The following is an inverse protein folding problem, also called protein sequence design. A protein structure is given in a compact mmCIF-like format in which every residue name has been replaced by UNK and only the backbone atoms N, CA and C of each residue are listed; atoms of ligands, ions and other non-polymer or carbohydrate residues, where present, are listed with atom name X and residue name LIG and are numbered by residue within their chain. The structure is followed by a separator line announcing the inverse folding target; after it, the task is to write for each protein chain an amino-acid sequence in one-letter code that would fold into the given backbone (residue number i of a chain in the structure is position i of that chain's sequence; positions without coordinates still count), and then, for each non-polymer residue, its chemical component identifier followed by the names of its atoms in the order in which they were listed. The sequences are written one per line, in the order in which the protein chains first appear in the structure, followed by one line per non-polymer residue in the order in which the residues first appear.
data_IF_821610178560
#
_entry.id   IF_821610178560
#
_cell.length_a   1.000
_cell.length_b   1.000
_cell.length_c   1.000
_cell.angle_alpha   90.00
_cell.angle_beta   90.00
_cell.angle_gamma   90.00
#
_symmetry.space_group_name_H-M   'P 1'
#
loop_
_entity.id
_entity.type
_entity.pdbx_description
1 polymer ?
#
# COMPACT_ATOMS: atom_id res chain seq x y z
N UNK A 1 2.53 32.07 46.42
CA UNK A 1 2.26 30.70 45.62
C UNK A 1 2.96 31.09 44.64
N UNK A 2 3.61 29.57 44.43
CA UNK A 2 4.52 28.70 43.63
C UNK A 2 4.27 28.92 42.17
N UNK A 3 4.19 29.65 41.63
CA UNK A 3 4.18 29.59 39.75
C UNK A 3 4.63 28.53 39.38
N UNK A 4 5.86 28.12 39.63
CA UNK A 4 6.53 26.49 39.61
C UNK A 4 5.72 25.47 39.50
N UNK A 5 4.78 25.51 40.42
CA UNK A 5 4.18 24.09 41.01
C UNK A 5 2.54 24.17 40.19
N UNK A 6 2.52 25.28 39.90
CA UNK A 6 0.92 25.29 38.92
C UNK A 6 1.51 25.00 37.31
N UNK A 7 2.87 25.43 36.62
CA UNK A 7 2.85 25.06 35.48
C UNK A 7 3.18 23.76 35.32
N UNK A 8 3.88 22.99 36.74
CA UNK A 8 4.00 21.25 36.64
C UNK A 8 2.83 20.31 36.96
N UNK A 9 1.77 21.20 37.03
CA UNK A 9 0.14 20.38 37.20
C UNK A 9 -0.12 20.34 35.99
N UNK A 10 -0.02 21.67 35.08
CA UNK A 10 -0.88 21.41 34.07
C UNK A 10 0.21 20.86 32.96
N UNK A 11 1.43 21.21 33.34
CA UNK A 11 2.08 19.94 32.10
C UNK A 11 1.96 18.01 32.36
N UNK A 12 1.74 18.03 33.45
CA UNK A 12 1.15 16.46 33.94
C UNK A 12 -0.56 16.29 33.41
N UNK A 13 -0.81 17.29 33.24
CA UNK A 13 -2.78 16.74 32.97
C UNK A 13 -2.62 16.96 31.45
N UNK A 14 -1.66 17.76 30.67
CA UNK A 14 -1.58 17.16 29.35
C UNK A 14 -0.84 16.32 28.57
N UNK A 15 0.18 15.90 29.73
CA UNK A 15 0.82 14.24 29.43
C UNK A 15 -0.57 13.13 29.66
N UNK A 16 -1.00 13.98 30.77
CA UNK A 16 -2.30 12.73 31.00
C UNK A 16 -3.13 11.97 30.12
N UNK A 17 -3.30 13.60 29.35
CA UNK A 17 -4.34 13.69 28.43
C UNK A 17 -4.14 13.26 27.00
N UNK A 18 -2.94 13.03 26.79
CA UNK A 18 -2.43 12.75 25.01
C UNK A 18 -2.48 11.05 25.34
N UNK A 19 -1.48 10.26 26.95
CA UNK A 19 -1.65 9.06 27.09
C UNK A 19 -2.91 8.34 26.75
N UNK A 20 -4.16 9.44 27.82
CA UNK A 20 -5.61 8.93 27.47
C UNK A 20 -5.94 8.54 26.11
N UNK A 21 -5.72 9.27 24.88
CA UNK A 21 -5.76 9.30 23.98
C UNK A 21 -4.97 8.54 23.00
N UNK A 22 -3.75 8.38 23.27
CA UNK A 22 -3.42 7.22 22.56
C UNK A 22 -3.97 5.84 23.00
N UNK A 23 -4.13 5.70 24.21
CA UNK A 23 -4.61 4.71 24.38
C UNK A 23 -6.23 4.14 23.69
N UNK A 24 -7.13 5.05 23.75
CA UNK A 24 -8.33 5.34 23.11
C UNK A 24 -7.59 4.41 22.06
N UNK A 25 -6.80 5.43 20.65
CA UNK A 25 -6.68 4.77 19.70
C UNK A 25 -5.96 3.73 19.15
N UNK A 26 -5.10 3.25 20.38
CA UNK A 26 -4.41 1.38 19.57
C UNK A 26 -4.97 0.49 20.39
N UNK A 27 -6.09 0.73 21.80
CA UNK A 27 -6.35 -0.31 22.23
C UNK A 27 -8.26 -0.47 22.51
N UNK A 28 -8.84 0.58 21.50
CA UNK A 28 -10.14 0.45 21.51
C UNK A 28 -10.44 -0.83 20.57
N UNK A 29 -11.25 -1.51 21.05
CA UNK A 29 -12.28 -2.92 20.60
C UNK A 29 -12.47 -2.82 19.01
N UNK A 30 -12.48 -1.65 18.61
CA UNK A 30 -13.17 -1.17 17.61
C UNK A 30 -11.43 -1.09 16.57
N UNK A 31 -10.81 -0.84 16.46
CA UNK A 31 -9.50 -0.07 16.10
C UNK A 31 -9.28 -1.37 14.67
N UNK A 32 -9.28 -0.59 13.56
CA UNK A 32 -8.56 -1.16 12.21
C UNK A 32 -7.14 -0.80 12.14
N UNK A 33 -6.35 -2.23 12.81
CA UNK A 33 -5.23 -2.26 13.15
C UNK A 33 -4.29 -1.87 11.54
N UNK A 34 -4.72 -2.48 10.47
CA UNK A 34 -4.19 -1.84 9.08
C UNK A 34 -4.12 -0.32 9.02
N UNK A 35 -5.30 0.16 8.96
CA UNK A 35 -5.07 1.82 8.88
C UNK A 35 -3.63 2.30 9.56
N UNK A 36 -2.81 1.85 10.57
CA UNK A 36 -1.98 2.53 11.31
C UNK A 36 -0.66 2.04 10.08
N UNK A 37 -0.47 1.09 8.67
CA UNK A 37 0.38 0.92 8.15
C UNK A 37 -0.02 0.97 6.71
N UNK A 38 1.01 1.88 6.08
CA UNK A 38 1.00 2.31 4.80
C UNK A 38 0.86 1.19 3.88
N UNK A 39 -0.02 1.40 2.66
CA UNK A 39 0.16 0.22 1.29
C UNK A 39 1.33 0.22 0.96
N UNK A 40 1.87 -1.02 0.77
CA UNK A 40 2.92 -1.37 0.31
C UNK A 40 3.08 -1.57 -1.47
N UNK A 41 3.42 -0.57 -2.36
CA UNK A 41 3.23 -0.64 -3.46
C UNK A 41 3.70 -1.67 -4.07
N UNK A 42 5.26 -2.06 -3.66
CA UNK A 42 6.34 -3.48 -3.85
C UNK A 42 5.05 -4.53 -3.78
N UNK A 43 4.68 -4.81 -2.17
CA UNK A 43 3.64 -6.26 -1.84
C UNK A 43 2.56 -5.94 -3.11
N UNK A 44 1.93 -5.18 -3.13
CA UNK A 44 0.61 -5.25 -3.76
C UNK A 44 1.51 -5.37 -5.54
N UNK A 45 2.50 -5.02 -6.10
CA UNK A 45 2.62 -5.25 -7.20
C UNK A 45 3.15 -7.20 -7.67
N UNK A 46 3.47 -7.69 -6.47
CA UNK A 46 4.03 -9.05 -5.89
C UNK A 46 2.57 -10.02 -6.14
N UNK A 47 1.34 -9.21 -6.00
CA UNK A 47 0.33 -10.02 -5.63
C UNK A 47 -0.88 -9.65 -7.10
N UNK A 48 -0.44 -8.72 -7.44
CA UNK A 48 -0.85 -7.99 -8.75
C UNK A 48 -0.52 -9.07 -10.00
N UNK A 49 1.15 -9.75 -9.46
CA UNK A 49 1.65 -10.44 -10.78
C UNK A 49 1.23 -12.31 -10.88
N UNK A 50 0.44 -12.30 -9.56
CA UNK A 50 -0.12 -14.01 -9.37
C UNK A 50 -1.44 -13.91 -10.45
N UNK A 51 -1.00 -15.16 -11.41
CA UNK A 51 -2.15 -15.56 -12.54
C UNK A 51 -3.21 -16.18 -11.97
N UNK A 52 -4.54 -15.97 -12.41
CA UNK A 52 -5.81 -16.55 -12.09
C UNK A 52 -5.56 -17.84 -12.78
N UNK A 53 -5.10 -19.02 -11.65
CA UNK A 53 -5.54 -20.50 -12.14
C UNK A 53 -6.83 -21.24 -12.70
N UNK A 54 -7.74 -20.40 -12.86
CA UNK A 54 -8.75 -20.71 -14.06
C UNK A 54 -8.87 -20.14 -15.00
N UNK A 55 -8.15 -18.73 -14.92
CA UNK A 55 -8.02 -17.63 -16.04
C UNK A 55 -6.91 -17.10 -16.55
N UNK A 56 -5.80 -18.00 -16.97
CA UNK A 56 -4.45 -17.40 -16.82
C UNK A 56 -4.01 -15.89 -17.48
N UNK A 57 -5.14 -15.57 -18.59
CA UNK A 57 -4.63 -14.28 -18.97
C UNK A 57 -4.90 -13.24 -18.02
N UNK A 58 -5.21 -13.06 -16.83
CA UNK A 58 -5.61 -12.62 -16.23
C UNK A 58 -4.90 -12.40 -14.49
N UNK A 59 -4.49 -11.37 -13.59
CA UNK A 59 -4.36 -11.35 -12.48
C UNK A 59 -5.31 -12.68 -11.38
N UNK A 60 -5.28 -13.45 -10.64
CA UNK A 60 -6.17 -13.53 -9.47
C UNK A 60 -6.11 -12.25 -8.53
N UNK A 61 -5.70 -11.52 -8.27
CA UNK A 61 -5.73 -10.32 -7.31
C UNK A 61 -6.22 -9.39 -8.24
N UNK A 62 -6.96 -9.06 -9.03
CA UNK A 62 -7.09 -8.16 -10.16
C UNK A 62 -7.32 -6.22 -9.45
N UNK A 63 -7.78 -6.27 -8.26
CA UNK A 63 -8.18 -5.48 -7.15
C UNK A 63 -6.76 -4.66 -7.04
N UNK A 64 -5.35 -5.58 -7.31
CA UNK A 64 -4.55 -4.79 -6.74
C UNK A 64 -3.47 -4.46 -8.03
N UNK A 65 -3.73 -4.98 -9.79
CA UNK A 65 -3.34 -4.04 -10.63
C UNK A 65 -4.49 -3.08 -11.18
N UNK A 66 -5.39 -3.12 -10.29
CA UNK A 66 -6.54 -1.46 -10.40
C UNK A 66 -5.55 -0.69 -9.88
N UNK A 67 -5.44 -0.58 -7.73
CA UNK A 67 -4.73 0.06 -7.38
C UNK A 67 -3.49 0.44 -7.71
N UNK A 68 -2.41 -0.38 -8.59
CA UNK A 68 -1.20 0.03 -8.84
C UNK A 68 -1.90 1.45 -9.81
N UNK A 69 -2.51 1.19 -11.25
CA UNK A 69 -2.99 2.02 -12.08
C UNK A 69 -3.15 3.49 -11.17
N UNK A 70 -3.82 2.96 -10.09
CA UNK A 70 -4.80 4.44 -9.93
C UNK A 70 -3.60 5.32 -8.93
N UNK A 71 -2.56 4.85 -8.17
CA UNK A 71 -1.76 5.28 -7.48
C UNK A 71 -0.94 5.77 -8.02
N UNK A 72 -0.46 5.39 -9.00
CA UNK A 72 0.68 5.79 -9.69
C UNK A 72 1.02 7.33 -9.70
N UNK A 73 1.82 8.09 -9.40
CA UNK A 73 2.27 9.32 -9.33
C UNK A 73 2.94 10.23 -10.34
N UNK A 74 2.30 11.32 -10.44
CA UNK A 74 2.72 12.74 -11.35
C UNK A 74 4.18 12.04 -12.41
N UNK A 75 5.05 11.95 -11.68
CA UNK A 75 6.24 11.76 -12.21
C UNK A 75 6.30 9.86 -12.73
N UNK A 76 5.36 9.50 -12.68
CA UNK A 76 5.51 7.90 -13.16
C UNK A 76 6.32 6.65 -12.26
N UNK A 77 6.41 7.55 -11.01
CA UNK A 77 6.94 6.53 -9.61
C UNK A 77 5.97 6.06 -8.69
N UNK A 78 6.17 5.13 -7.74
CA UNK A 78 5.07 4.79 -6.91
C UNK A 78 6.00 4.60 -5.28
N UNK A 79 5.32 4.70 -4.38
CA UNK A 79 5.90 5.17 -3.38
C UNK A 79 6.04 6.20 -2.71
N UNK A 80 7.13 6.40 -1.41
CA UNK A 80 7.49 7.41 -1.07
C UNK A 80 8.14 8.18 -1.86
N UNK A 81 8.40 9.43 -2.05
CA UNK A 81 9.49 10.44 -3.09
C UNK A 81 10.54 10.24 -2.50
N UNK A 82 12.24 9.89 -2.84
CA UNK A 82 13.01 9.56 -2.07
C UNK A 82 13.80 8.99 -1.16
N UNK A 83 12.39 7.85 -1.09
CA UNK A 83 12.57 6.45 -0.28
C UNK A 83 13.41 5.51 -0.95
N UNK A 84 14.26 4.42 -0.29
CA UNK A 84 15.11 3.19 -0.85
C UNK A 84 14.00 2.67 -1.53
N UNK A 85 12.56 2.37 -1.19
CA UNK A 85 11.24 1.81 -1.39
C UNK A 85 10.64 2.03 -2.94
N UNK A 86 11.15 3.40 -2.90
CA UNK A 86 10.71 3.97 -4.01
C UNK A 86 10.63 3.19 -5.94
N UNK A 87 12.44 3.09 -5.77
CA UNK A 87 12.91 2.17 -7.10
C UNK A 87 12.47 1.04 -7.59
N UNK A 88 12.69 -0.16 -6.37
CA UNK A 88 12.39 -1.12 -6.06
C UNK A 88 10.27 -1.41 -6.44
N UNK A 89 9.76 -0.48 -6.01
CA UNK A 89 8.26 -0.51 -5.73
C UNK A 89 7.95 -0.05 -7.22
N UNK A 90 8.87 1.17 -8.13
CA UNK A 90 8.32 1.55 -9.02
C UNK A 90 9.13 0.23 -9.88
N UNK A 91 9.67 -0.58 -9.82
CA UNK A 91 9.93 -0.90 -10.83
C UNK A 91 9.07 -2.36 -10.76
N UNK A 92 8.69 -2.93 -9.85
CA UNK A 92 8.17 -3.73 -9.20
C UNK A 92 6.35 -3.57 -9.89
N UNK A 93 5.15 -2.60 -9.44
CA UNK A 93 4.45 -1.78 -10.46
C UNK A 93 4.49 -1.96 -11.75
N UNK A 94 5.90 -1.03 -12.95
CA UNK A 94 6.08 -1.13 -14.28
C UNK A 94 5.69 -3.02 -14.93
N UNK A 95 6.58 -3.36 -14.16
CA UNK A 95 6.31 -5.24 -14.52
C UNK A 95 4.77 -6.30 -14.07
N UNK A 96 4.74 -5.38 -13.37
CA UNK A 96 3.10 -5.68 -13.28
C UNK A 96 2.47 -5.31 -13.80
N UNK A 97 2.21 -3.93 -14.42
CA UNK A 97 1.57 -3.27 -15.67
C UNK A 97 1.57 -4.02 -16.86
N UNK A 98 3.21 -4.07 -17.31
CA UNK A 98 3.38 -4.19 -18.20
C UNK A 98 3.07 -5.81 -18.60
N UNK A 99 3.29 -6.75 -17.87
CA UNK A 99 2.84 -8.28 -17.77
C UNK A 99 1.33 -8.28 -18.42
N UNK A 100 0.08 -7.63 -17.49
CA UNK A 100 -1.15 -7.59 -18.27
C UNK A 100 -1.47 -6.80 -19.09
N UNK A 101 -0.80 -5.79 -19.82
CA UNK A 101 -0.68 -5.21 -20.89
C UNK A 101 -0.41 -6.14 -21.75
N UNK A 102 0.55 -6.80 -21.64
CA UNK A 102 1.25 -8.02 -22.95
C UNK A 102 0.71 -9.19 -22.86
N UNK A 103 -0.18 -9.61 -22.14
CA UNK A 103 -0.71 -10.89 -21.84
C UNK A 103 -2.09 -11.18 -21.95
N UNK A 104 -2.40 -12.14 -22.73
CA UNK A 104 -2.13 -13.08 -23.94
C UNK A 104 -2.84 -13.34 -25.33
N UNK A 105 -2.23 -11.99 -25.43
CA UNK A 105 -2.57 -12.06 -27.23
C UNK A 105 -0.94 -12.08 -28.38
N UNK A 106 -0.17 -13.27 -28.40
CA UNK A 106 0.99 -13.30 -29.48
C UNK A 106 1.58 -14.45 -29.11
N UNK A 107 0.92 -15.91 -28.73
CA UNK A 107 1.55 -16.40 -29.13
C UNK A 107 0.55 -17.80 -28.94
N UNK A 108 0.14 -18.38 -29.83
CA UNK A 108 -0.86 -19.00 -30.23
C UNK A 108 -2.02 -19.34 -31.56
N UNK A 109 -1.94 -17.97 -31.98
CA UNK A 109 -2.79 -17.79 -33.13
C UNK A 109 -2.08 -18.47 -34.66
N UNK A 110 -0.85 -19.08 -34.69
CA UNK A 110 0.00 -19.54 -35.80
C UNK A 110 -0.19 -21.34 -35.65
N UNK A 111 -1.26 -21.80 -36.86
CA UNK A 111 -1.03 -23.56 -36.62
C UNK A 111 -2.14 -24.06 -36.18
N UNK A 112 -3.64 -23.73 -36.56
CA UNK A 112 -4.50 -24.69 -36.98
C UNK A 112 -5.74 -24.35 -37.36
N UNK A 113 -5.62 -24.48 -38.84
CA UNK A 113 -6.81 -24.63 -39.72
C UNK A 113 -6.46 -25.23 -41.20
N UNK A 114 -5.96 -25.96 -41.53
CA UNK A 114 -6.44 -26.28 -42.61
C UNK A 114 -7.29 -26.09 -43.82
#
# INVERSE_FOLDING_TARGET
MDIKSFSSSSYMESIKDLVSEMKEEMFSPAVNLCSFVSSSAYDTAWLALIPDPARPGQPLFRQCLEWIMEEQKEEGFWGERGSIECLPASLACMVALQTWEAGPCNVGREMHNT
#
